data_IF_949410366702
#
_entry.id   IF_949410366702
#
_cell.length_a   1.000
_cell.length_b   1.000
_cell.length_c   1.000
_cell.angle_alpha   90.00
_cell.angle_beta   90.00
_cell.angle_gamma   90.00
#
_symmetry.space_group_name_H-M   'P 1'
#
loop_
_entity.id
_entity.type
_entity.pdbx_description
1 polymer ?
#
# COMPACT_ATOMS: atom_id res chain seq x y z
N UNK A 1 2.43 -2.26 35.06
CA UNK A 1 1.32 -3.63 33.94
C UNK A 1 1.97 -4.86 34.47
N UNK A 2 1.04 -5.64 34.58
CA UNK A 2 1.66 -7.36 34.11
C UNK A 2 2.24 -7.45 32.64
N UNK A 3 2.63 -8.72 32.12
CA UNK A 3 3.33 -8.70 31.01
C UNK A 3 2.59 -10.50 30.92
N UNK A 4 2.58 -10.58 29.51
CA UNK A 4 1.93 -12.13 29.18
C UNK A 4 3.04 -13.25 30.28
N UNK A 5 3.84 -13.13 30.59
CA UNK A 5 5.07 -13.18 31.32
C UNK A 5 4.59 -13.80 32.66
N UNK A 6 4.33 -12.60 33.31
CA UNK A 6 3.28 -12.42 34.72
C UNK A 6 2.32 -12.98 34.55
N UNK A 7 1.24 -12.86 33.69
CA UNK A 7 -0.01 -13.53 33.59
C UNK A 7 0.02 -15.07 33.80
N UNK A 8 0.67 -15.22 32.20
CA UNK A 8 0.34 -16.79 32.11
C UNK A 8 1.90 -17.24 32.24
N UNK A 9 2.68 -17.51 33.36
CA UNK A 9 4.41 -17.82 33.08
C UNK A 9 4.09 -19.17 32.26
N UNK A 10 5.09 -19.59 31.62
CA UNK A 10 5.34 -20.75 30.19
C UNK A 10 5.31 -21.93 31.25
N UNK A 11 5.88 -21.99 32.69
CA UNK A 11 6.06 -23.02 33.80
C UNK A 11 4.88 -23.92 34.11
N UNK A 12 3.92 -23.19 34.01
CA UNK A 12 2.38 -23.22 34.79
C UNK A 12 1.44 -23.47 33.52
N UNK A 13 1.59 -22.41 32.27
CA UNK A 13 0.50 -22.68 31.40
C UNK A 13 1.14 -22.98 30.12
N UNK A 14 0.42 -23.54 29.20
CA UNK A 14 0.37 -23.99 27.86
C UNK A 14 0.08 -22.54 27.26
N UNK A 15 1.18 -21.72 26.38
CA UNK A 15 0.89 -20.63 24.83
C UNK A 15 0.36 -20.73 23.99
N UNK A 16 -0.69 -20.93 23.24
CA UNK A 16 -0.92 -20.92 22.11
C UNK A 16 -1.24 -19.28 21.37
N UNK A 17 -0.16 -19.85 20.53
CA UNK A 17 -0.30 -18.35 19.83
C UNK A 17 -0.64 -18.43 18.77
N UNK A 18 -1.73 -17.74 17.95
CA UNK A 18 -2.77 -17.92 16.67
C UNK A 18 -2.53 -16.78 15.72
N UNK A 19 -2.43 -17.03 14.79
CA UNK A 19 -2.79 -15.62 13.69
C UNK A 19 -3.28 -16.28 12.33
N UNK A 20 -3.98 -14.96 11.48
CA UNK A 20 -4.62 -15.50 10.02
C UNK A 20 -4.06 -14.41 9.20
N UNK A 21 -3.34 -15.06 8.16
CA UNK A 21 -3.52 -14.18 6.92
C UNK A 21 -4.16 -14.42 5.72
N UNK A 22 -4.19 -13.25 5.15
CA UNK A 22 -4.75 -13.39 3.48
C UNK A 22 -4.09 -12.87 2.78
N UNK A 23 -3.71 -13.21 1.31
CA UNK A 23 -3.52 -12.41 0.59
C UNK A 23 -4.51 -11.42 -0.01
N UNK A 24 -4.21 -10.43 0.09
CA UNK A 24 -4.97 -9.30 -0.79
C UNK A 24 -6.58 -9.08 0.45
N UNK A 25 -6.57 -9.84 1.38
CA UNK A 25 -7.83 -9.58 2.39
C UNK A 25 -8.71 -10.77 2.49
N UNK A 26 -8.51 -11.33 1.12
CA UNK A 26 -9.82 -12.52 0.38
C UNK A 26 -9.55 -13.40 -0.29
N UNK A 27 -8.15 -14.02 -0.39
CA UNK A 27 -7.88 -14.80 -1.02
C UNK A 27 -6.69 -15.39 -0.47
N UNK A 28 -6.30 -17.04 -0.78
CA UNK A 28 -5.01 -17.92 -0.35
C UNK A 28 -5.26 -17.60 0.98
N UNK A 29 -5.60 -17.95 2.36
CA UNK A 29 -5.40 -18.07 3.65
C UNK A 29 -4.64 -18.81 4.21
N UNK A 30 -4.11 -18.36 5.32
CA UNK A 30 -3.18 -19.37 5.95
C UNK A 30 -3.41 -19.04 7.34
N UNK A 31 -3.76 -20.15 8.13
CA UNK A 31 -3.83 -20.52 9.83
C UNK A 31 -2.20 -20.51 10.27
N UNK A 32 -1.38 -19.64 11.13
CA UNK A 32 -0.65 -19.92 11.98
C UNK A 32 -0.94 -20.34 13.36
N UNK A 33 -0.01 -21.16 13.81
CA UNK A 33 -0.36 -21.95 15.29
C UNK A 33 1.19 -21.57 15.94
N UNK A 34 1.58 -21.24 16.73
CA UNK A 34 2.51 -21.57 17.55
C UNK A 34 2.53 -22.06 19.37
N UNK A 35 2.43 -23.15 19.60
CA UNK A 35 2.65 -23.02 20.78
C UNK A 35 3.93 -23.47 21.83
N UNK A 36 4.04 -23.23 23.17
CA UNK A 36 4.77 -23.26 24.00
C UNK A 36 4.15 -24.21 25.51
N UNK A 37 4.51 -25.66 25.65
CA UNK A 37 4.52 -26.24 26.50
C UNK A 37 5.16 -25.83 27.84
N UNK A 38 5.03 -26.39 28.44
CA UNK A 38 5.94 -26.00 30.60
C UNK A 38 6.79 -26.86 30.35
N UNK A 39 7.30 -27.73 29.66
CA UNK A 39 8.34 -28.57 29.46
C UNK A 39 9.46 -28.19 28.10
N UNK A 40 9.07 -26.76 27.73
CA UNK A 40 9.88 -25.68 27.25
C UNK A 40 9.73 -26.72 25.79
N UNK A 41 8.72 -27.71 25.81
CA UNK A 41 8.48 -28.20 23.84
C UNK A 41 7.50 -27.13 23.23
N UNK A 42 7.89 -27.22 22.01
CA UNK A 42 7.49 -26.11 20.90
C UNK A 42 6.52 -27.12 19.52
N UNK A 43 5.41 -26.34 19.93
CA UNK A 43 4.67 -27.12 17.90
C UNK A 43 4.06 -25.82 17.34
N UNK A 44 4.90 -26.00 15.79
CA UNK A 44 4.69 -24.75 15.01
C UNK A 44 3.69 -25.65 13.91
N UNK A 45 2.59 -25.17 13.89
CA UNK A 45 1.59 -25.39 12.69
C UNK A 45 0.90 -24.66 11.85
N UNK A 46 1.06 -24.56 10.06
CA UNK A 46 0.94 -23.61 9.24
C UNK A 46 0.04 -24.30 8.31
N UNK A 47 -1.46 -23.97 8.36
CA UNK A 47 -2.46 -24.72 7.92
C UNK A 47 -2.92 -23.71 6.67
N UNK A 48 -3.25 -24.16 5.30
CA UNK A 48 -3.86 -23.21 4.12
C UNK A 48 -5.81 -23.61 4.46
N UNK A 49 -5.96 -21.98 4.57
CA UNK A 49 -7.55 -22.09 5.29
C UNK A 49 -8.55 -21.83 3.72
N UNK A 50 -7.79 -21.88 2.98
CA UNK A 50 -8.15 -22.19 0.83
C UNK A 50 -8.36 -21.03 0.27
N UNK A 51 -8.46 -21.02 -1.12
CA UNK A 51 -8.37 -20.41 -2.41
C UNK A 51 -9.36 -18.66 -1.65
N UNK A 52 -10.46 -18.96 -1.15
CA UNK A 52 -11.57 -18.02 -0.86
C UNK A 52 -11.52 -17.82 0.81
N UNK A 53 -10.34 -17.58 1.29
CA UNK A 53 -10.65 -17.23 2.89
C UNK A 53 -10.31 -15.58 3.12
N UNK A 54 -11.13 -14.96 3.87
CA UNK A 54 -10.36 -13.79 4.55
C UNK A 54 -10.09 -13.67 6.12
N UNK A 55 -9.34 -12.99 6.27
CA UNK A 55 -8.19 -12.64 7.83
C UNK A 55 -8.80 -13.20 8.68
N UNK A 56 -10.47 -12.81 8.98
CA UNK A 56 -11.40 -12.87 9.94
C UNK A 56 -11.48 -14.92 10.05
N UNK A 57 -11.89 -15.19 8.88
CA UNK A 57 -12.19 -17.00 8.88
C UNK A 57 -10.41 -17.51 8.71
N UNK A 58 -9.29 -17.03 8.40
CA UNK A 58 -8.47 -17.48 8.65
C UNK A 58 -7.86 -17.29 10.12
N UNK A 59 -8.63 -16.40 10.70
CA UNK A 59 -7.87 -15.93 12.61
C UNK A 59 -8.78 -17.20 13.41
N UNK A 60 -10.35 -17.18 13.05
CA UNK A 60 -10.80 -18.20 13.12
C UNK A 60 -10.63 -19.79 13.69
N UNK A 61 -10.23 -19.98 12.55
CA UNK A 61 -9.49 -21.12 11.60
C UNK A 61 -8.03 -21.39 12.50
N UNK A 62 -7.31 -20.66 13.21
CA UNK A 62 -6.37 -20.53 13.30
C UNK A 62 -6.33 -21.11 15.24
N UNK A 63 -7.28 -21.04 15.51
CA UNK A 63 -8.16 -21.05 16.83
C UNK A 63 -8.29 -22.17 16.79
N UNK A 64 -9.59 -22.32 16.19
CA UNK A 64 -10.46 -24.00 16.15
C UNK A 64 -9.40 -24.89 16.15
N UNK A 65 -8.19 -25.40 14.83
CA UNK A 65 -7.22 -26.26 14.40
C UNK A 65 -6.11 -26.36 15.89
N UNK A 66 -6.14 -24.98 16.45
CA UNK A 66 -5.28 -24.92 17.65
C UNK A 66 -6.03 -25.92 18.41
N UNK A 67 -7.12 -25.61 19.17
CA UNK A 67 -7.79 -26.37 19.98
C UNK A 67 -7.96 -27.40 19.89
N UNK A 68 -8.37 -27.87 18.60
CA UNK A 68 -8.64 -29.79 17.98
C UNK A 68 -7.05 -30.23 17.82
N UNK A 69 -6.15 -29.83 17.72
CA UNK A 69 -4.49 -30.23 17.76
C UNK A 69 -4.33 -30.44 19.14
N UNK A 70 -4.70 -29.81 20.06
CA UNK A 70 -4.52 -29.72 21.28
C UNK A 70 -5.65 -30.80 22.37
N UNK A 71 -6.16 -31.13 21.69
CA UNK A 71 -7.78 -32.02 22.01
C UNK A 71 -7.30 -33.49 21.67
N UNK A 72 -6.10 -33.62 20.75
CA UNK A 72 -5.72 -35.11 20.37
C UNK A 72 -4.51 -35.12 20.91
N UNK A 73 -3.86 -34.03 21.70
CA UNK A 73 -2.57 -34.15 22.59
C UNK A 73 -2.72 -34.64 24.32
N UNK A 74 -1.95 -35.26 24.92
CA UNK A 74 -1.87 -35.29 26.44
C UNK A 74 -1.41 -34.19 26.89
N UNK A 75 -2.26 -33.20 27.68
CA UNK A 75 -2.39 -32.37 28.15
C UNK A 75 -0.74 -32.38 29.01
N UNK A 76 -0.13 -31.45 29.28
CA UNK A 76 1.19 -31.38 30.17
C UNK A 76 0.97 -30.17 31.16
N UNK A 77 -0.49 -29.89 31.43
CA UNK A 77 -0.98 -28.96 32.23
C UNK A 77 -2.70 -28.86 31.88
N UNK A 78 -3.47 -28.33 33.54
CA UNK A 78 -4.70 -28.05 33.27
C UNK A 78 -4.78 -26.68 33.00
N UNK A 79 -4.09 -26.00 32.50
CA UNK A 79 -4.11 -24.43 32.55
C UNK A 79 -3.36 -24.03 31.06
N UNK A 80 -4.11 -23.25 30.02
CA UNK A 80 -4.02 -23.03 28.74
C UNK A 80 -4.27 -22.01 28.09
N UNK A 81 -3.58 -20.69 27.53
CA UNK A 81 -3.94 -19.40 27.18
C UNK A 81 -3.82 -19.63 25.92
N UNK A 82 -5.16 -19.04 24.68
CA UNK A 82 -5.23 -18.11 23.43
C UNK A 82 -4.81 -17.26 23.33
N UNK A 83 -3.44 -16.67 22.51
CA UNK A 83 -3.25 -15.56 22.87
C UNK A 83 -3.28 -14.79 21.22
N UNK A 84 -4.06 -13.98 21.08
CA UNK A 84 -4.69 -13.87 19.28
C UNK A 84 -4.70 -12.35 19.68
N UNK A 85 -4.44 -11.71 18.11
CA UNK A 85 -4.85 -10.17 18.09
C UNK A 85 -6.23 -10.01 17.48
N UNK A 86 -6.74 -11.17 17.04
CA UNK A 86 -8.24 -11.12 15.93
C UNK A 86 -9.29 -10.65 17.36
N UNK A 87 -9.49 -9.61 18.02
CA UNK A 87 -10.36 -9.27 18.38
C UNK A 87 -12.12 -9.44 18.00
N UNK A 88 -12.20 -8.99 17.24
CA UNK A 88 -13.20 -9.49 16.29
C UNK A 88 -13.68 -10.76 16.22
N UNK A 89 -12.88 -11.60 16.37
CA UNK A 89 -13.01 -13.28 16.53
C UNK A 89 -13.44 -13.36 18.01
N UNK A 90 -13.02 -13.19 18.83
CA UNK A 90 -12.93 -13.20 20.22
C UNK A 90 -14.21 -12.29 20.95
N UNK A 91 -14.61 -11.54 19.88
CA UNK A 91 -16.32 -10.92 20.11
C UNK A 91 -16.72 -11.58 19.35
N UNK A 92 -17.18 -12.07 18.53
CA UNK A 92 -18.24 -13.10 17.90
C UNK A 92 -17.97 -14.55 18.76
N UNK A 93 -17.02 -15.11 19.12
CA UNK A 93 -16.95 -15.99 20.23
C UNK A 93 -18.13 -15.85 21.44
N UNK A 94 -17.98 -14.75 22.30
CA UNK A 94 -18.88 -14.37 23.33
C UNK A 94 -20.02 -14.07 22.69
N UNK A 95 -20.47 -14.10 21.85
CA UNK A 95 -21.73 -13.91 21.39
C UNK A 95 -22.20 -15.19 20.50
N UNK A 96 -21.48 -16.51 20.66
CA UNK A 96 -22.26 -17.73 20.39
C UNK A 96 -22.19 -17.80 18.62
N UNK A 97 -21.80 -16.75 17.94
CA UNK A 97 -22.01 -16.96 16.76
C UNK A 97 -20.76 -17.89 15.78
N UNK A 98 -19.96 -18.33 16.29
CA UNK A 98 -18.87 -19.33 15.97
C UNK A 98 -19.40 -20.73 16.75
N UNK A 99 -20.23 -21.15 16.19
CA UNK A 99 -20.55 -22.69 16.51
C UNK A 99 -19.05 -23.91 16.72
N UNK A 100 -18.75 -23.71 15.28
CA UNK A 100 -17.33 -24.75 15.26
C UNK A 100 -16.33 -24.16 16.63
N UNK A 101 -15.96 -22.93 16.40
CA UNK A 101 -14.82 -22.71 17.61
C UNK A 101 -15.47 -22.93 18.93
N UNK A 102 -16.86 -22.65 19.03
CA UNK A 102 -17.32 -23.49 20.30
C UNK A 102 -17.07 -24.64 21.10
N UNK A 103 -17.57 -25.39 19.72
CA UNK A 103 -16.96 -27.02 19.71
C UNK A 103 -15.93 -27.20 20.15
N UNK A 104 -14.94 -26.71 19.07
CA UNK A 104 -14.03 -26.70 19.38
C UNK A 104 -13.11 -26.05 20.85
N UNK A 105 -13.34 -25.45 21.36
CA UNK A 105 -13.20 -25.19 23.07
C UNK A 105 -13.65 -26.46 23.73
N UNK A 106 -15.25 -26.66 23.63
CA UNK A 106 -15.67 -27.70 24.21
C UNK A 106 -15.08 -28.89 24.40
N UNK A 107 -14.46 -28.99 23.47
CA UNK A 107 -13.54 -30.37 23.37
C UNK A 107 -12.33 -30.27 24.09
N UNK A 108 -12.28 -29.16 25.18
CA UNK A 108 -11.22 -28.98 26.19
C UNK A 108 -11.50 -28.43 27.48
N UNK A 109 -12.91 -28.84 27.44
CA UNK A 109 -13.53 -28.21 28.92
C UNK A 109 -13.26 -28.90 30.29
N UNK A 110 -12.39 -30.22 30.01
CA UNK A 110 -11.45 -30.50 31.21
C UNK A 110 -10.25 -29.76 31.61
N UNK A 111 -9.94 -28.93 30.79
CA UNK A 111 -8.58 -27.55 30.86
C UNK A 111 -9.35 -26.23 31.37
N UNK A 112 -8.77 -25.84 31.98
CA UNK A 112 -8.97 -23.97 32.20
C UNK A 112 -8.33 -23.11 30.94
N UNK A 113 -9.17 -22.99 30.33
CA UNK A 113 -9.23 -22.29 29.16
C UNK A 113 -9.30 -20.67 29.04
N UNK A 114 -8.15 -19.82 29.17
CA UNK A 114 -8.22 -18.25 28.89
C UNK A 114 -7.94 -17.62 27.45
N UNK A 115 -8.73 -17.12 26.57
CA UNK A 115 -8.68 -16.47 25.55
C UNK A 115 -8.44 -15.05 26.00
N UNK A 116 -7.31 -14.96 25.43
CA UNK A 116 -6.45 -13.44 25.86
C UNK A 116 -6.38 -12.33 24.36
N UNK A 117 -6.93 -11.40 24.34
CA UNK A 117 -6.30 -10.58 23.26
C UNK A 117 -5.20 -9.96 23.48
N UNK A 118 -4.26 -9.92 22.72
CA UNK A 118 -2.83 -9.12 22.18
C UNK A 118 -2.85 -8.12 21.49
N UNK A 119 -2.04 -7.17 21.57
CA UNK A 119 -1.57 -6.17 20.06
C UNK A 119 -1.00 -6.46 19.10
N UNK A 120 -1.61 -6.50 17.91
CA UNK A 120 -0.73 -6.85 16.55
C UNK A 120 0.20 -6.01 16.39
N UNK A 121 1.39 -6.12 16.16
CA UNK A 121 3.18 -5.65 15.58
C UNK A 121 3.50 -4.90 16.78
N UNK A 122 3.23 -5.98 18.69
CA UNK A 122 4.09 -4.74 19.19
C UNK A 122 5.13 -5.97 19.36
N UNK A 123 5.64 -6.53 18.50
CA UNK A 123 7.19 -7.31 19.02
C UNK A 123 7.01 -8.34 19.85
N UNK A 124 5.53 -9.10 20.53
CA UNK A 124 5.19 -10.28 21.49
C UNK A 124 6.45 -11.96 20.11
N UNK A 125 7.55 -11.87 20.91
CA UNK A 125 7.92 -13.11 19.85
C UNK A 125 6.83 -14.35 19.51
N UNK A 126 6.13 -14.72 20.21
CA UNK A 126 5.84 -15.68 19.58
C UNK A 126 4.36 -15.47 18.72
N UNK A 127 3.47 -14.01 18.84
CA UNK A 127 2.83 -13.52 17.94
C UNK A 127 3.44 -13.92 16.60
N UNK A 128 4.57 -12.85 16.92
CA UNK A 128 5.53 -12.84 15.27
C UNK A 128 5.88 -14.01 14.45
N UNK A 129 5.84 -15.65 15.52
CA UNK A 129 5.97 -16.72 14.75
C UNK A 129 4.58 -17.05 14.18
N UNK A 130 3.74 -17.02 14.94
CA UNK A 130 2.44 -17.36 14.80
C UNK A 130 1.75 -16.90 13.01
N UNK A 131 2.22 -15.02 13.18
CA UNK A 131 1.93 -14.62 11.82
C UNK A 131 3.24 -14.95 10.57
N UNK A 132 4.45 -15.20 10.82
CA UNK A 132 5.39 -15.64 10.13
C UNK A 132 4.44 -17.41 9.48
N UNK A 133 4.11 -17.86 10.82
CA UNK A 133 3.20 -19.29 10.18
C UNK A 133 2.23 -19.15 9.38
N UNK A 134 1.10 -18.33 10.01
CA UNK A 134 0.09 -17.86 8.84
C UNK A 134 0.49 -17.36 7.45
N UNK A 135 1.60 -16.98 7.17
CA UNK A 135 1.70 -16.44 5.78
C UNK A 135 2.05 -17.75 5.04
N UNK A 136 3.28 -18.67 6.16
CA UNK A 136 3.94 -19.90 4.91
C UNK A 136 2.12 -20.65 4.64
N UNK A 137 0.71 -20.39 5.82
CA UNK A 137 0.11 -21.46 5.05
C UNK A 137 -0.63 -20.99 3.88
N UNK A 138 -0.96 -19.86 4.26
CA UNK A 138 -1.41 -18.71 2.89
C UNK A 138 -0.57 -19.19 1.42
N UNK A 139 1.07 -19.74 1.70
CA UNK A 139 2.03 -19.55 0.38
C UNK A 139 1.67 -21.57 -0.12
N UNK A 140 1.11 -22.80 1.04
CA UNK A 140 0.87 -23.83 0.74
C UNK A 140 -0.16 -24.40 -0.34
N UNK A 141 -0.22 -25.31 -0.77
CA UNK A 141 -1.49 -25.65 -1.45
C UNK A 141 -2.71 -24.95 -1.01
N UNK A 142 -3.88 -24.70 -1.91
CA UNK A 142 -5.06 -24.26 -1.26
C UNK A 142 -5.78 -25.46 -1.46
N UNK A 143 -6.81 -25.61 -0.43
CA UNK A 143 -7.99 -26.63 -0.92
C UNK A 143 -8.93 -26.25 -1.90
N UNK A 144 -9.14 -26.57 -2.80
CA UNK A 144 -10.33 -26.22 -3.49
C UNK A 144 -11.68 -26.54 -2.91
N UNK A 145 -12.38 -25.46 -1.70
CA UNK A 145 -13.84 -25.68 -1.19
C UNK A 145 -14.77 -24.99 -2.15
N UNK A 146 -15.44 -25.40 -1.92
CA UNK A 146 -17.26 -23.77 -2.76
C UNK A 146 -17.09 -22.97 -2.18
N UNK A 147 -17.09 -22.27 -2.97
CA UNK A 147 -17.04 -20.96 -2.64
C UNK A 147 -18.72 -20.41 -1.97
N UNK A 148 -18.40 -19.91 -0.26
CA UNK A 148 -20.15 -19.57 0.25
C UNK A 148 -20.28 -18.27 -0.42
N UNK A 149 -21.57 -18.05 -0.02
CA UNK A 149 -22.51 -16.52 -0.44
C UNK A 149 -21.75 -15.38 0.28
N UNK A 150 -21.50 -15.35 1.07
CA UNK A 150 -20.15 -14.37 1.95
C UNK A 150 -18.89 -13.89 0.84
N UNK A 151 -18.17 -14.84 0.49
CA UNK A 151 -17.39 -14.86 -0.16
C UNK A 151 -17.50 -14.28 -1.40
N UNK A 152 -18.16 -14.72 -2.23
CA UNK A 152 -18.85 -14.41 -3.35
C UNK A 152 -19.35 -12.88 -3.30
N UNK A 153 -19.68 -12.62 -2.46
CA UNK A 153 -20.21 -10.97 -1.97
C UNK A 153 -19.06 -10.11 -1.84
N UNK A 154 -18.31 -10.55 -1.06
CA UNK A 154 -16.99 -10.13 -0.76
C UNK A 154 -16.23 -9.79 -2.15
N UNK A 155 -16.04 -10.81 -3.21
CA UNK A 155 -15.26 -11.04 -4.12
C UNK A 155 -15.73 -9.46 -5.07
N UNK A 156 -17.43 -9.81 -5.25
CA UNK A 156 -17.86 -8.73 -5.80
C UNK A 156 -17.68 -7.61 -5.83
N UNK A 157 -17.66 -7.31 -4.21
CA UNK A 157 -17.66 -5.83 -3.72
C UNK A 157 -16.21 -5.36 -4.43
N UNK A 158 -14.94 -6.42 -4.26
CA UNK A 158 -13.81 -6.10 -4.31
C UNK A 158 -13.51 -5.64 -6.20
N UNK A 159 -14.10 -6.74 -7.19
CA UNK A 159 -14.19 -6.13 -8.60
C UNK A 159 -14.82 -5.08 -8.93
N UNK A 160 -15.88 -4.60 -7.88
CA UNK A 160 -16.48 -3.18 -8.15
C UNK A 160 -15.27 -2.18 -7.45
N UNK A 161 -14.86 -2.30 -6.60
CA UNK A 161 -13.69 -1.29 -6.01
C UNK A 161 -12.87 -1.16 -7.26
N UNK A 162 -12.05 -2.22 -7.88
CA UNK A 162 -11.16 -1.91 -8.76
C UNK A 162 -11.11 -1.45 -9.96
N UNK A 163 -12.82 -2.13 -10.74
CA UNK A 163 -13.34 -1.29 -11.52
C UNK A 163 -13.15 0.06 -11.25
N UNK A 164 -13.69 0.59 -9.84
CA UNK A 164 -13.85 2.09 -9.85
C UNK A 164 -12.19 2.52 -9.71
N UNK A 165 -11.55 2.26 -9.41
CA UNK A 165 -10.22 2.29 -9.31
C UNK A 165 -9.03 2.83 -10.03
N UNK A 166 -9.22 2.02 -11.21
CA UNK A 166 -9.31 1.67 -12.78
C UNK A 166 -9.37 2.86 -13.55
N UNK A 167 -10.92 3.00 -13.23
CA UNK A 167 -11.80 4.51 -13.73
C UNK A 167 -11.24 6.04 -13.61
N UNK A 168 -10.79 5.71 -12.29
CA UNK A 168 -10.57 6.91 -11.42
C UNK A 168 -8.99 7.43 -12.08
N UNK A 169 -7.72 6.40 -11.79
CA UNK A 169 -6.61 6.39 -12.54
C UNK A 169 -6.34 6.83 -14.24
N UNK A 170 -7.48 6.09 -15.15
CA UNK A 170 -7.43 6.89 -16.51
C UNK A 170 -8.14 7.88 -16.68
N UNK A 171 -8.89 8.48 -15.69
CA UNK A 171 -9.32 9.78 -15.66
C UNK A 171 -8.04 10.80 -15.19
N UNK A 172 -7.69 10.26 -14.12
CA UNK A 172 -6.35 11.28 -13.74
C UNK A 172 -5.27 11.03 -14.79
N UNK A 173 -5.05 9.98 -15.62
CA UNK A 173 -3.64 10.12 -17.07
C UNK A 173 -3.87 10.74 -17.87
N UNK A 174 -5.86 11.34 -18.03
CA UNK A 174 -5.94 11.90 -19.52
C UNK A 174 -6.01 13.57 -18.73
N UNK A 175 -6.21 14.08 -17.61
CA UNK A 175 -6.19 15.58 -17.60
C UNK A 175 -4.80 15.62 -17.45
N UNK A 176 -4.13 14.87 -16.89
CA UNK A 176 -2.59 15.03 -16.64
C UNK A 176 -1.89 15.47 -18.35
N UNK A 177 -2.31 14.62 -19.63
CA UNK A 177 -2.20 14.24 -20.88
C UNK A 177 -2.58 16.26 -21.04
N UNK A 178 -3.88 16.01 -21.08
CA UNK A 178 -4.34 17.80 -21.45
C UNK A 178 -3.62 18.64 -20.71
N UNK A 179 -2.81 18.76 -19.48
CA UNK A 179 -2.54 19.71 -18.92
C UNK A 179 -1.24 20.04 -19.53
N UNK A 180 -0.39 18.94 -20.12
CA UNK A 180 1.04 18.70 -20.51
C UNK A 180 0.86 18.96 -21.86
N UNK A 181 -0.64 18.76 -22.87
CA UNK A 181 -0.41 19.43 -24.13
C UNK A 181 -0.91 21.09 -24.35
N UNK A 182 -1.61 21.53 -23.08
CA UNK A 182 -1.60 22.75 -22.89
C UNK A 182 -0.34 23.54 -22.77
N UNK A 183 0.27 23.69 -21.46
CA UNK A 183 1.55 23.97 -21.40
C UNK A 183 2.75 23.78 -22.50
N UNK A 184 2.65 23.23 -23.75
CA UNK A 184 3.38 22.92 -24.88
C UNK A 184 2.89 23.95 -25.50
N UNK A 185 1.72 24.07 -26.07
CA UNK A 185 0.94 25.09 -27.07
C UNK A 185 1.12 26.10 -26.37
N UNK A 186 1.15 26.68 -24.96
CA UNK A 186 1.59 28.07 -24.30
C UNK A 186 3.09 28.57 -24.61
N UNK A 187 4.02 27.40 -24.20
CA UNK A 187 5.58 27.38 -24.57
C UNK A 187 6.14 27.98 -26.25
N UNK A 188 5.00 26.81 -26.69
CA UNK A 188 5.25 27.27 -28.44
C UNK A 188 5.02 28.46 -29.31
N UNK A 189 3.84 29.29 -28.30
CA UNK A 189 3.15 30.30 -28.66
C UNK A 189 3.88 31.60 -28.43
N UNK A 190 4.51 31.64 -26.88
CA UNK A 190 5.41 32.46 -26.36
C UNK A 190 6.72 32.38 -27.26
N UNK A 191 7.19 31.33 -27.93
CA UNK A 191 8.51 31.11 -28.34
C UNK A 191 8.28 31.93 -30.14
N UNK A 192 6.91 31.43 -30.51
CA UNK A 192 6.84 32.44 -31.68
C UNK A 192 6.70 34.01 -31.40
N UNK A 193 5.95 34.60 -30.58
CA UNK A 193 5.78 36.07 -30.35
C UNK A 193 7.42 36.69 -29.37
N UNK A 194 8.11 35.66 -29.32
CA UNK A 194 9.59 36.23 -29.25
C UNK A 194 10.75 36.45 -29.98
N UNK A 195 10.08 35.42 -31.32
CA UNK A 195 11.07 35.10 -32.37
C UNK A 195 10.26 36.67 -33.48
N UNK A 196 8.80 36.70 -33.46
CA UNK A 196 8.49 37.91 -33.97
C UNK A 196 9.01 39.23 -33.55
N UNK A 197 9.25 39.50 -32.04
CA UNK A 197 9.73 40.87 -31.63
C UNK A 197 11.65 41.02 -31.68
N UNK A 198 11.96 40.24 -31.70
CA UNK A 198 13.34 39.74 -32.48
C UNK A 198 13.60 40.23 -33.76
N UNK A 199 12.33 39.84 -34.63
CA UNK A 199 12.58 39.92 -36.06
C UNK A 199 12.28 41.50 -36.23
N UNK A 200 11.21 42.10 -36.08
CA UNK A 200 11.03 43.73 -35.89
C UNK A 200 11.60 44.62 -35.48
N UNK A 201 12.25 44.81 -34.02
CA UNK A 201 13.95 45.09 -33.50
C UNK A 201 15.07 45.04 -34.47
N UNK A 202 15.02 43.99 -35.38
CA UNK A 202 16.31 43.90 -36.12
C UNK A 202 16.03 44.66 -37.76
N UNK A 203 14.93 44.70 -37.97
CA UNK A 203 14.21 45.55 -38.99
C UNK A 203 13.97 47.08 -38.55
N UNK A 204 13.86 47.62 -37.39
CA UNK A 204 14.17 48.25 -37.01
C UNK A 204 15.93 49.31 -36.64
N UNK A 205 16.62 48.63 -36.44
CA UNK A 205 18.05 48.75 -36.37
C UNK A 205 18.45 48.89 -37.86
N UNK A 206 18.29 48.28 -38.44
CA UNK A 206 18.50 48.42 -40.11
C UNK A 206 17.99 49.35 -41.26
N UNK A 207 16.95 49.75 -40.29
CA UNK A 207 16.06 51.54 -41.11
C UNK A 207 16.65 52.04 -40.28
N UNK A 208 17.36 52.42 -39.29
CA UNK A 208 18.51 52.86 -38.41
C UNK A 208 19.54 53.66 -38.97
N UNK A 209 20.15 52.43 -39.02
CA UNK A 209 21.57 52.15 -40.19
C UNK A 209 21.65 52.69 -41.36
N UNK A 210 20.21 52.53 -42.32
CA UNK A 210 20.40 53.10 -43.60
C UNK A 210 19.86 54.87 -43.45
N UNK A 211 19.27 55.15 -42.42
CA UNK A 211 19.17 56.79 -42.40
C UNK A 211 20.58 57.53 -41.80
N UNK A 212 21.12 56.91 -41.42
CA UNK A 212 22.46 57.10 -40.57
C UNK A 212 23.72 57.49 -41.71
N UNK A 213 23.55 56.25 -42.71
CA UNK A 213 24.43 56.13 -43.88
C UNK A 213 23.77 57.54 -44.69
N UNK A 214 22.45 57.59 -44.94
CA UNK A 214 21.87 58.32 -46.01
C UNK A 214 22.43 59.87 -45.09
N UNK A 215 22.24 59.89 -44.31
CA UNK A 215 22.94 61.84 -43.34
C UNK A 215 23.96 61.79 -43.63
N UNK A 216 25.50 60.87 -43.02
CA UNK A 216 26.74 60.95 -43.65
C UNK A 216 26.91 61.30 -45.25
N UNK A 217 25.87 60.78 -45.99
CA UNK A 217 26.11 60.93 -47.61
C UNK A 217 26.10 62.28 -47.46
N UNK A 218 24.73 63.03 -47.17
CA UNK A 218 24.50 64.15 -47.17
C UNK A 218 25.07 65.31 -46.82
N UNK A 219 25.94 64.94 -45.56
CA UNK A 219 26.72 66.06 -45.01
C UNK A 219 28.87 65.62 -45.75
N UNK A 220 28.90 64.49 -46.80
CA UNK A 220 30.13 64.33 -47.66
C UNK A 220 29.76 65.37 -48.90
N UNK A 221 28.35 65.07 -49.65
CA UNK A 221 28.02 65.87 -50.52
C UNK A 221 28.17 67.20 -50.12
N UNK A 222 27.36 68.11 -48.80
CA UNK A 222 27.34 69.71 -48.38
C UNK A 222 29.10 70.23 -48.10
N UNK A 223 29.98 69.18 -47.72
CA UNK A 223 31.39 69.55 -47.12
C UNK A 223 32.36 69.58 -48.29
N UNK A 224 31.77 68.75 -49.82
CA UNK A 224 32.64 68.42 -51.31
C UNK A 224 31.82 70.10 -51.59
N UNK A 225 30.60 70.64 -51.71
CA UNK A 225 30.27 71.67 -52.22
C UNK A 225 31.25 73.00 -51.52
N UNK A 226 31.42 73.05 -50.05
CA UNK A 226 31.66 73.74 -49.24
C UNK A 226 33.04 74.10 -49.71
N UNK A 227 34.23 72.88 -50.31
CA UNK A 227 35.65 73.13 -50.59
C UNK A 227 35.82 73.56 -51.77
N UNK A 228 34.94 73.41 -52.53
CA UNK A 228 34.79 73.87 -54.36
C UNK A 228 34.26 75.41 -53.98
N UNK A 229 33.46 75.84 -53.22
CA UNK A 229 32.69 77.19 -52.89
C UNK A 229 34.51 77.89 -52.78
N UNK A 230 35.19 77.33 -51.71
CA UNK A 230 36.74 77.83 -51.19
C UNK A 230 37.92 78.42 -52.25
N UNK A 231 37.82 76.86 -53.13
CA UNK A 231 38.69 77.24 -54.44
C UNK A 231 38.28 78.24 -55.31
N UNK A 232 37.05 78.30 -55.70
CA UNK A 232 36.64 79.72 -56.45
C UNK A 232 37.07 80.92 -55.94
N UNK A 233 37.76 80.87 -54.89
CA UNK A 233 37.54 82.44 -54.16
C UNK A 233 39.06 82.78 -53.80
N UNK A 234 39.61 81.84 -54.23
CA UNK A 234 41.60 82.09 -54.01
C UNK A 234 41.83 82.19 -55.64
N UNK A 235 41.32 83.13 -56.40
CA UNK A 235 41.46 83.60 -57.69
C UNK A 235 40.86 84.85 -57.95
#
# INVERSE_FOLDING_TARGET
MATIEDLYPVEAWTRIYTDGSATNAIQNGGAGIYIQYPNAEKDTISIPTGIHCSNYEAEACAIIEAATHLAEKTPQTNQVVFLTDALSVLQASENGKLAKLTTALGQLNYLRIVLQWIPSHCKIPGNEKADSLAKQGAEKLQPDRPITFQELKAIKKKKKKKKKKKKKKKKKKKKKKKKKKKKKKKKKKKKKKKKKKKKKKKKKKKKKKKKKKKKKKKKKKKMKASLTNVSSRIR
#
